data_IF_683184276371
#
_entry.id   IF_683184276371
#
_cell.length_a   1.000
_cell.length_b   1.000
_cell.length_c   1.000
_cell.angle_alpha   90.00
_cell.angle_beta   90.00
_cell.angle_gamma   90.00
#
_symmetry.space_group_name_H-M   'P 1'
#
loop_
_entity.id
_entity.type
_entity.pdbx_description
1 polymer ?
#
# COMPACT_ATOMS: atom_id res chain seq x y z
N UNK A 1 -18.32 -13.80 -11.71
CA UNK A 1 -17.54 -12.89 -10.38
C UNK A 1 -16.69 -13.47 -9.73
N UNK A 2 -15.43 -12.92 -9.00
CA UNK A 2 -14.46 -13.19 -8.53
C UNK A 2 -14.73 -13.44 -6.95
N UNK A 3 -14.39 -14.61 -6.27
CA UNK A 3 -14.72 -14.04 -5.18
C UNK A 3 -14.44 -12.66 -3.84
N UNK A 4 -14.83 -11.97 -4.19
CA UNK A 4 -14.31 -10.57 -3.75
C UNK A 4 -13.30 -11.18 -1.59
N UNK A 5 -14.49 -12.18 -1.33
CA UNK A 5 -13.72 -11.84 0.09
C UNK A 5 -12.61 -13.22 0.04
N UNK A 6 -13.01 -13.92 -0.90
CA UNK A 6 -11.01 -14.84 -0.83
C UNK A 6 -10.13 -13.80 -1.35
N UNK A 7 -10.43 -13.38 -2.67
CA UNK A 7 -9.24 -12.67 -2.72
C UNK A 7 -8.99 -11.21 -2.04
N UNK A 8 -9.61 -10.62 -0.82
CA UNK A 8 -9.35 -9.85 0.07
C UNK A 8 -8.25 -10.76 1.20
N UNK A 9 -8.85 -11.81 1.82
CA UNK A 9 -8.10 -12.88 2.69
C UNK A 9 -6.49 -12.75 1.98
N UNK A 10 -6.69 -13.61 0.59
CA UNK A 10 -5.39 -14.13 -0.40
C UNK A 10 -4.48 -12.50 0.14
N UNK A 11 -4.98 -11.25 -0.27
CA UNK A 11 -4.13 -10.23 -0.13
C UNK A 11 -3.73 -10.04 0.79
N UNK A 12 -4.54 -10.63 2.39
CA UNK A 12 -4.21 -9.96 3.34
C UNK A 12 -2.57 -10.93 4.57
N UNK A 13 -3.03 -11.96 3.85
CA UNK A 13 -2.06 -12.83 3.83
C UNK A 13 -0.83 -12.90 3.26
N UNK A 14 -0.86 -12.19 1.99
CA UNK A 14 0.68 -11.77 1.14
C UNK A 14 0.64 -10.47 1.61
N UNK A 15 0.10 -9.69 2.62
CA UNK A 15 1.02 -8.41 3.43
C UNK A 15 1.29 -8.49 4.34
N UNK A 16 0.39 -9.78 5.23
CA UNK A 16 1.06 -9.92 6.26
C UNK A 16 2.76 -10.58 5.86
N UNK A 17 3.39 -11.65 5.27
CA UNK A 17 4.32 -12.05 4.82
C UNK A 17 5.48 -10.72 4.16
N UNK A 18 5.09 -9.82 3.66
CA UNK A 18 5.44 -8.63 2.84
C UNK A 18 5.83 -7.62 4.41
N UNK A 19 5.06 -7.73 5.09
CA UNK A 19 5.81 -7.03 6.52
C UNK A 19 6.08 -7.75 6.93
N UNK A 20 6.18 -8.74 7.42
CA UNK A 20 7.34 -9.16 8.12
C UNK A 20 9.10 -9.81 7.35
N UNK A 21 8.46 -9.73 6.11
CA UNK A 21 9.96 -10.11 5.31
C UNK A 21 10.97 -8.54 5.39
N UNK A 22 9.68 -7.49 5.00
CA UNK A 22 10.36 -5.94 5.25
C UNK A 22 11.07 -5.56 6.53
N UNK A 23 10.64 -6.28 7.87
CA UNK A 23 11.36 -6.05 9.17
C UNK A 23 12.70 -7.14 9.45
N UNK A 24 12.59 -8.40 8.49
CA UNK A 24 13.43 -9.34 8.44
C UNK A 24 14.76 -8.57 7.79
N UNK A 25 14.32 -7.83 6.87
CA UNK A 25 15.41 -7.39 5.93
C UNK A 25 15.77 -6.14 6.72
N UNK A 26 15.12 -5.11 7.56
CA UNK A 26 15.52 -3.61 8.57
C UNK A 26 15.06 -2.88 8.03
N UNK A 27 13.46 -3.08 6.35
CA UNK A 27 13.37 -2.27 5.64
C UNK A 27 12.16 -1.24 6.27
N UNK A 28 11.69 -0.27 6.00
CA UNK A 28 10.34 0.29 6.44
C UNK A 28 9.25 -0.59 5.55
N UNK A 29 8.14 -1.28 6.59
CA UNK A 29 6.69 -1.45 5.56
C UNK A 29 5.64 -0.12 5.73
N UNK A 30 5.32 0.13 4.36
CA UNK A 30 4.26 0.58 4.17
C UNK A 30 2.80 0.35 4.21
N UNK A 31 1.81 0.31 4.96
CA UNK A 31 0.65 -0.13 4.37
C UNK A 31 -0.48 0.89 3.94
N UNK A 32 -0.24 0.39 2.84
CA UNK A 32 -1.54 0.88 1.50
C UNK A 32 -2.69 0.45 1.78
N UNK A 33 -2.90 -0.52 2.14
CA UNK A 33 -4.12 -1.27 2.16
C UNK A 33 -5.94 -1.04 2.85
N UNK A 34 -5.12 0.06 3.96
CA UNK A 34 -6.58 0.85 4.81
C UNK A 34 -6.77 1.53 3.58
N UNK A 35 -6.22 2.39 2.94
CA UNK A 35 -6.77 3.87 2.15
C UNK A 35 -7.02 3.43 0.89
N UNK A 36 -6.10 2.19 0.23
CA UNK A 36 -6.87 1.10 -0.73
C UNK A 36 -8.03 0.17 -0.70
N UNK A 37 -8.68 0.39 0.35
CA UNK A 37 -9.73 -0.68 0.78
C UNK A 37 -11.02 0.68 0.83
N UNK A 38 -10.63 1.71 1.19
CA UNK A 38 -11.45 2.50 1.65
C UNK A 38 -12.17 3.68 -0.10
N UNK A 39 -10.74 3.61 -0.72
CA UNK A 39 -11.15 4.85 -1.78
C UNK A 39 -10.92 3.79 -2.62
N UNK A 40 -10.44 2.78 -3.19
CA UNK A 40 -9.83 2.10 -4.24
C UNK A 40 -11.11 2.07 -4.95
N UNK A 41 -12.64 1.86 -5.20
CA UNK A 41 -13.53 2.28 -5.81
C UNK A 41 -14.21 3.74 -6.41
N UNK A 42 -13.44 4.21 -5.56
CA UNK A 42 -13.66 5.51 -6.53
C UNK A 42 -12.96 5.88 -7.79
N UNK A 43 -13.89 6.24 -8.76
CA UNK A 43 -13.38 6.64 -10.02
C UNK A 43 -11.98 7.62 -9.90
N UNK A 44 -11.87 8.09 -9.29
CA UNK A 44 -10.81 9.21 -9.01
C UNK A 44 -9.73 8.66 -8.90
N UNK A 45 -9.92 7.20 -8.03
CA UNK A 45 -8.61 6.98 -7.73
C UNK A 45 -7.72 5.40 -8.24
N UNK A 46 -8.74 6.08 -9.72
CA UNK A 46 -8.04 4.63 -10.58
C UNK A 46 -7.97 5.09 -11.89
N UNK A 47 -7.54 4.47 -12.62
CA UNK A 47 -7.01 4.95 -14.29
C UNK A 47 -8.10 4.34 -14.83
N UNK A 48 -7.91 4.35 -16.69
CA UNK A 48 -9.75 3.80 -17.10
C UNK A 48 -9.31 2.47 -17.08
N UNK A 49 -8.62 1.63 -16.56
CA UNK A 49 -8.47 0.27 -17.00
C UNK A 49 -9.42 -0.28 -15.48
N UNK A 50 -10.11 0.80 -14.77
CA UNK A 50 -10.22 0.25 -13.32
C UNK A 50 -10.08 -0.68 -12.53
N UNK A 51 -8.37 -0.63 -11.91
CA UNK A 51 -7.62 -1.70 -11.71
C UNK A 51 -6.07 -0.86 -11.22
N UNK A 52 -5.69 0.00 -11.70
CA UNK A 52 -4.34 0.90 -11.76
C UNK A 52 -4.59 1.72 -10.88
N UNK A 53 -3.57 2.30 -9.60
CA UNK A 53 -4.01 3.91 -8.88
C UNK A 53 -3.87 4.98 -9.87
N UNK A 54 -4.89 5.81 -9.90
CA UNK A 54 -4.37 6.99 -10.60
C UNK A 54 -3.54 7.58 -9.75
N UNK A 55 -3.27 9.05 -9.94
CA UNK A 55 -1.93 9.82 -9.64
C UNK A 55 -2.50 10.28 -8.30
N UNK A 56 -3.75 10.36 -8.09
CA UNK A 56 -4.54 10.69 -6.75
C UNK A 56 -4.03 9.52 -5.30
N UNK A 57 -4.48 8.14 -5.50
CA UNK A 57 -4.43 7.40 -4.90
C UNK A 57 -2.68 7.65 -4.86
N UNK A 58 -1.90 7.41 -5.59
CA UNK A 58 -0.26 7.74 -5.50
C UNK A 58 0.40 8.61 -4.60
N UNK A 59 -0.56 9.94 -4.67
CA UNK A 59 -0.11 10.97 -3.92
C UNK A 59 -0.17 10.30 -2.30
N UNK A 60 -1.46 9.74 -1.67
CA UNK A 60 -1.54 8.97 -0.60
C UNK A 60 -1.42 8.10 -0.11
N UNK A 61 -0.51 7.31 -1.03
CA UNK A 61 0.54 6.64 -1.15
C UNK A 61 1.95 7.29 -0.94
N UNK A 62 1.91 8.18 -1.22
CA UNK A 62 3.46 8.51 -1.16
C UNK A 62 3.67 9.58 0.02
N UNK A 63 2.02 10.19 0.83
CA UNK A 63 2.50 10.43 1.78
C UNK A 63 2.39 9.82 3.25
N UNK A 64 1.94 8.35 3.04
CA UNK A 64 2.19 7.23 3.94
C UNK A 64 3.75 6.87 4.21
N UNK A 65 4.13 6.99 2.92
CA UNK A 65 5.92 6.64 2.76
C UNK A 65 6.52 7.65 3.35
N UNK A 66 6.24 8.77 2.98
CA UNK A 66 7.02 9.74 3.04
C UNK A 66 7.63 9.81 5.09
N UNK A 67 7.37 9.58 5.95
CA UNK A 67 7.75 10.14 7.23
C UNK A 67 8.95 8.33 7.12
N UNK A 68 8.68 7.43 6.37
CA UNK A 68 9.90 5.91 6.75
C UNK A 68 10.82 7.02 5.68
N UNK A 69 10.56 7.48 4.52
CA UNK A 69 11.44 8.01 3.91
C UNK A 69 12.33 8.90 4.43
N UNK A 70 12.12 9.80 4.96
CA UNK A 70 12.64 11.00 6.13
C UNK A 70 13.61 10.64 6.82
N UNK A 71 12.73 8.87 7.62
CA UNK A 71 13.96 8.55 8.70
C UNK A 71 14.86 7.55 8.01
N UNK A 72 14.88 7.09 7.08
CA UNK A 72 15.54 6.10 6.25
C UNK A 72 16.87 7.28 5.58
N UNK A 73 16.55 8.12 5.05
CA UNK A 73 17.57 9.36 5.07
C UNK A 73 17.96 10.19 5.84
N UNK A 74 17.89 10.16 7.11
CA UNK A 74 18.37 10.58 8.21
C UNK A 74 19.48 9.81 8.37
N UNK A 75 20.57 10.45 8.13
CA UNK A 75 22.48 10.33 8.53
C UNK A 75 22.23 9.71 10.27
N UNK A 76 21.88 9.00 10.66
CA UNK A 76 22.73 8.30 12.58
C UNK A 76 23.87 8.76 12.56
N UNK A 77 24.38 9.42 13.56
CA UNK A 77 25.44 10.22 13.61
C UNK A 77 26.28 9.14 14.15
#
# INVERSE_FOLDING_TARGET
SRDTALVAAQIDAFNTVCREEAARAGAHWIDIGPVSRERGGEVAMLVDDGLHPSAAMYALWSALALPAARAALQVRP
#
